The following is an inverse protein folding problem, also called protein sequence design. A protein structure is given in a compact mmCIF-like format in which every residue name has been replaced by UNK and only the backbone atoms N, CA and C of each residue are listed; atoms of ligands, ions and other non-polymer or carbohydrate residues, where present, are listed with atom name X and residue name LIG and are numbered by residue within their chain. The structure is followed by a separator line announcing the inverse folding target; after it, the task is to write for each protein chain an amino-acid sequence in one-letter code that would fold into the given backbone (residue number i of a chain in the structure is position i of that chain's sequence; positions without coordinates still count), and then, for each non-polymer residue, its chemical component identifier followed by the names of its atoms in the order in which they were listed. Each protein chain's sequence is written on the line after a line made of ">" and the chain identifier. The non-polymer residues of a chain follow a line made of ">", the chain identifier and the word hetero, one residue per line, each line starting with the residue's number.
data_IF_150416111055
#
_entry.id   IF_150416111055
#
_cell.length_a   1.000
_cell.length_b   1.000
_cell.length_c   1.000
_cell.angle_alpha   90.00
_cell.angle_beta   90.00
_cell.angle_gamma   90.00
#
_symmetry.space_group_name_H-M   'P 1'
#
loop_
_entity.id
_entity.type
_entity.pdbx_description
1 polymer ?
#
# COMPACT_ATOMS: atom_id res chain seq x y z
N UNK A 1 -13.60 -2.35 6.06
CA UNK A 1 -13.59 -1.48 7.13
C UNK A 1 -12.54 -0.43 6.92
N UNK A 2 -13.40 0.53 7.98
CA UNK A 2 -11.85 1.39 7.88
C UNK A 2 -11.07 1.17 8.48
N UNK A 3 -9.88 1.28 8.76
CA UNK A 3 -8.87 1.02 10.26
C UNK A 3 -9.27 2.30 11.45
N UNK A 4 -9.04 2.09 12.68
CA UNK A 4 -9.22 2.94 13.53
C UNK A 4 -8.11 2.43 14.69
N UNK A 5 -8.10 3.71 15.57
CA UNK A 5 -7.08 3.83 16.79
C UNK A 5 -7.90 4.16 17.66
N UNK A 6 -8.18 3.33 19.19
CA UNK A 6 -9.16 3.67 20.19
C UNK A 6 -8.28 3.18 21.41
N UNK A 7 -8.80 3.49 22.78
CA UNK A 7 -8.72 3.14 23.85
C UNK A 7 -9.29 2.23 24.51
N UNK A 8 -9.56 1.05 25.50
CA UNK A 8 -10.01 0.63 25.96
C UNK A 8 -10.41 1.38 27.54
N UNK A 9 -11.63 1.14 28.20
CA UNK A 9 -11.83 1.61 29.69
C UNK A 9 -10.70 1.38 30.71
N UNK A 10 -9.72 0.38 30.44
CA UNK A 10 -8.11 -0.08 31.22
C UNK A 10 -7.36 0.32 30.84
N UNK A 11 -7.57 1.71 30.05
CA UNK A 11 -6.20 2.48 29.61
C UNK A 11 -5.32 1.98 28.19
N UNK A 12 -5.47 0.68 27.81
CA UNK A 12 -5.10 0.31 26.70
C UNK A 12 -5.50 0.92 25.38
N UNK A 13 -4.42 0.78 24.45
CA UNK A 13 -4.52 1.45 22.59
C UNK A 13 -4.72 0.31 21.80
N UNK A 14 -6.02 0.41 21.35
CA UNK A 14 -6.15 -0.64 20.49
C UNK A 14 -6.01 0.15 18.47
N UNK A 15 -5.03 -0.58 17.77
CA UNK A 15 -5.52 -0.36 16.13
C UNK A 15 -6.22 -1.51 15.33
N UNK A 16 -6.77 -1.24 15.08
CA UNK A 16 -7.46 -2.41 14.38
C UNK A 16 -6.82 -3.48 13.26
N UNK A 17 -6.00 -2.87 12.39
CA UNK A 17 -5.47 -3.13 10.90
C UNK A 17 -3.78 -3.98 11.92
N UNK A 18 -2.99 -3.47 12.94
CA UNK A 18 -2.01 -3.64 13.37
C UNK A 18 -2.08 -4.69 14.57
N UNK A 19 -3.04 -4.57 15.30
CA UNK A 19 -3.10 -5.38 16.50
C UNK A 19 -3.90 -6.60 16.21
N UNK A 20 -4.47 -6.62 15.49
CA UNK A 20 -5.64 -7.69 15.37
C UNK A 20 -5.59 -8.33 13.19
N UNK A 21 -5.95 -7.17 12.84
CA UNK A 21 -6.18 -8.20 11.26
C UNK A 21 -5.04 -8.69 10.68
N UNK A 22 -3.96 -8.09 10.44
CA UNK A 22 -2.60 -8.17 10.49
C UNK A 22 -1.90 -9.39 11.28
N UNK A 23 -2.77 -9.67 12.22
CA UNK A 23 -1.92 -10.99 12.55
C UNK A 23 -3.00 -11.93 12.89
N UNK A 24 -3.77 -12.14 11.65
CA UNK A 24 -4.90 -12.98 11.16
C UNK A 24 -5.80 -13.50 12.22
N UNK A 25 -6.50 -12.23 13.32
CA UNK A 25 -7.48 -12.21 14.19
C UNK A 25 -8.65 -11.50 13.18
N UNK A 26 -9.77 -12.63 13.90
CA UNK A 26 -10.69 -11.99 13.60
C UNK A 26 -11.22 -10.56 14.80
N UNK A 27 -12.12 -9.41 14.12
CA UNK A 27 -12.74 -8.98 15.23
C UNK A 27 -13.88 -8.91 14.96
N UNK A 28 -14.63 -9.29 16.68
CA UNK A 28 -16.35 -8.85 16.57
C UNK A 28 -16.64 -7.71 17.23
N UNK A 29 -17.49 -6.87 16.73
CA UNK A 29 -18.17 -5.55 17.35
C UNK A 29 -19.47 -5.97 18.25
N UNK A 30 -19.57 -5.63 19.19
CA UNK A 30 -20.80 -5.34 19.69
C UNK A 30 -21.08 -3.66 19.82
N UNK A 31 -22.31 -3.17 19.46
CA UNK A 31 -22.57 -1.61 19.23
C UNK A 31 -24.00 -1.84 20.97
N UNK A 32 -23.47 -1.10 21.55
CA UNK A 32 -24.21 -0.88 22.96
C UNK A 32 -24.31 0.37 23.45
N UNK A 33 -25.24 0.34 24.57
CA UNK A 33 -25.06 1.91 25.22
C UNK A 33 -25.63 0.51 26.79
N UNK A 34 -24.68 1.90 28.09
CA UNK A 34 -24.72 0.56 29.80
C UNK A 34 -26.34 0.67 29.89
N UNK A 35 -27.47 1.25 29.35
CA UNK A 35 -28.60 1.41 29.58
C UNK A 35 -29.47 0.71 28.95
N UNK A 36 -29.05 0.45 27.83
CA UNK A 36 -30.18 -0.10 26.70
C UNK A 36 -30.62 -1.65 26.80
N UNK A 37 -32.19 -1.55 27.81
CA UNK A 37 -32.69 -3.02 28.09
C UNK A 37 -32.23 -4.20 27.19
N UNK A 38 -32.48 -4.45 25.69
CA UNK A 38 -31.23 -5.77 25.33
C UNK A 38 -30.16 -5.72 24.75
N UNK A 39 -29.50 -5.10 25.40
CA UNK A 39 -27.98 -5.20 25.37
C UNK A 39 -27.57 -5.93 27.20
N UNK A 40 -28.19 -5.42 28.06
CA UNK A 40 -27.86 -5.84 29.33
C UNK A 40 -28.76 -7.03 29.62
N UNK A 41 -29.64 -7.81 28.71
CA UNK A 41 -30.25 -8.73 28.29
C UNK A 41 -29.56 -9.63 27.74
N UNK A 42 -28.96 -9.28 26.98
CA UNK A 42 -27.79 -9.91 26.01
C UNK A 42 -26.27 -10.25 26.41
N UNK A 43 -26.17 -9.16 27.65
CA UNK A 43 -24.90 -9.02 28.39
C UNK A 43 -23.97 -10.55 28.62
N UNK A 44 -24.83 -11.28 29.56
CA UNK A 44 -24.52 -12.79 29.68
C UNK A 44 -24.11 -13.36 28.51
N UNK A 45 -25.02 -13.81 27.47
CA UNK A 45 -24.80 -14.30 27.02
C UNK A 45 -23.17 -14.11 25.50
N UNK A 46 -22.87 -12.31 25.13
CA UNK A 46 -22.41 -12.07 24.95
C UNK A 46 -21.17 -12.28 25.38
N UNK A 47 -20.84 -12.48 27.01
CA UNK A 47 -19.77 -13.19 27.25
C UNK A 47 -19.22 -14.71 27.55
N UNK A 48 -20.82 -15.66 27.28
CA UNK A 48 -20.46 -16.64 27.22
C UNK A 48 -19.53 -16.85 25.80
N UNK A 49 -20.10 -16.16 24.61
CA UNK A 49 -19.64 -16.17 23.20
C UNK A 49 -18.14 -15.51 23.41
N UNK A 50 -17.62 -14.71 23.67
CA UNK A 50 -16.55 -14.65 24.59
C UNK A 50 -15.50 -15.23 24.85
N UNK A 51 -16.26 -15.81 25.52
CA UNK A 51 -15.41 -16.91 26.36
C UNK A 51 -15.12 -18.66 25.15
N UNK A 52 -16.44 -18.83 24.25
CA UNK A 52 -16.54 -19.95 23.74
C UNK A 52 -15.23 -19.57 22.92
N UNK A 53 -15.30 -18.12 21.66
CA UNK A 53 -13.73 -18.24 20.74
C UNK A 53 -12.46 -18.06 21.74
N UNK A 54 -12.47 -18.77 22.48
CA UNK A 54 -11.47 -18.38 23.49
C UNK A 54 -10.99 -16.90 23.81
N UNK A 55 -11.73 -15.89 24.62
CA UNK A 55 -11.34 -15.01 25.00
C UNK A 55 -9.63 -14.09 24.47
N UNK A 56 -10.22 -13.75 23.22
CA UNK A 56 -8.84 -12.99 22.58
C UNK A 56 -7.52 -13.84 21.91
N UNK A 57 -7.73 -15.12 22.62
CA UNK A 57 -6.52 -15.98 22.25
C UNK A 57 -6.89 -17.14 20.74
N UNK A 58 -7.77 -17.15 20.19
CA UNK A 58 -7.76 -18.46 19.53
C UNK A 58 -8.31 -17.64 18.16
N UNK A 59 -7.28 -16.87 17.74
CA UNK A 59 -7.98 -15.76 17.31
C UNK A 59 -9.12 -14.94 16.89
N UNK A 60 -9.54 -14.47 18.09
CA UNK A 60 -10.63 -13.81 17.30
C UNK A 60 -10.78 -12.87 19.05
N UNK A 61 -11.38 -11.60 18.24
CA UNK A 61 -10.96 -10.82 19.37
C UNK A 61 -12.63 -10.08 19.68
N UNK A 62 -12.91 -9.33 20.60
CA UNK A 62 -14.54 -8.97 21.08
C UNK A 62 -14.53 -7.59 21.74
N UNK A 63 -14.95 -6.74 20.82
CA UNK A 63 -15.15 -5.27 21.72
C UNK A 63 -16.54 -4.99 21.93
N UNK A 64 -16.71 -4.31 23.15
CA UNK A 64 -18.34 -4.03 23.10
C UNK A 64 -18.06 -2.26 23.15
N UNK A 65 -18.52 -1.74 22.31
CA UNK A 65 -18.40 -0.23 21.81
C UNK A 65 -19.47 0.50 22.29
N UNK A 66 -19.85 1.57 22.82
CA UNK A 66 -20.85 2.31 23.24
C UNK A 66 -21.23 3.19 22.28
N UNK A 67 -22.40 3.54 21.99
CA UNK A 67 -22.94 4.19 20.91
C UNK A 67 -23.57 5.95 21.35
N UNK A 68 -23.94 5.90 22.53
CA UNK A 68 -24.18 7.24 22.89
C UNK A 68 -22.85 7.75 23.95
N UNK A 69 -22.96 9.38 23.60
CA UNK A 69 -21.88 10.12 24.20
C UNK A 69 -21.93 9.82 25.71
N UNK A 70 -23.02 9.63 26.92
CA UNK A 70 -22.89 9.90 27.79
C UNK A 70 -22.67 8.55 28.84
N UNK A 71 -21.88 8.01 27.90
CA UNK A 71 -20.98 6.44 28.22
C UNK A 71 -19.78 6.65 28.39
N UNK A 72 -18.97 7.67 29.08
CA UNK A 72 -17.62 7.63 29.34
C UNK A 72 -17.29 6.50 30.64
N UNK A 73 -15.41 6.22 30.88
CA UNK A 73 -14.82 5.61 30.95
C UNK A 73 -15.31 4.20 32.18
N UNK A 74 -15.80 5.34 33.43
CA UNK A 74 -16.61 4.93 34.70
C UNK A 74 -18.07 4.10 34.48
N UNK A 75 -18.35 4.38 33.55
CA UNK A 75 -19.88 3.82 33.23
C UNK A 75 -20.06 2.81 32.41
N UNK A 76 -19.03 2.79 31.50
CA UNK A 76 -18.53 1.37 30.35
C UNK A 76 -17.81 0.14 31.29
N UNK A 77 -16.84 1.10 32.50
CA UNK A 77 -16.11 -0.13 33.49
C UNK A 77 -17.51 -0.67 34.55
N UNK A 78 -18.45 0.23 35.18
CA UNK A 78 -19.27 -0.30 35.63
C UNK A 78 -20.55 -1.40 34.97
N UNK A 79 -20.28 -1.43 33.91
CA UNK A 79 -21.10 -2.23 32.78
C UNK A 79 -20.38 -3.25 33.12
N UNK A 80 -19.11 -3.31 32.72
CA UNK A 80 -18.09 -4.61 32.36
C UNK A 80 -18.71 -5.62 34.17
N UNK A 81 -18.03 -4.73 35.49
CA UNK A 81 -17.99 -5.38 36.45
C UNK A 81 -19.63 -6.09 36.74
N UNK A 82 -20.50 -5.19 36.43
CA UNK A 82 -22.36 -5.45 36.85
C UNK A 82 -22.17 -6.90 35.77
N UNK A 83 -21.62 -6.86 34.76
CA UNK A 83 -22.50 -8.27 33.69
C UNK A 83 -20.79 -9.15 33.85
N UNK A 84 -19.69 -9.38 34.56
CA UNK A 84 -18.65 -9.64 34.72
C UNK A 84 -18.27 -9.68 32.65
N UNK A 85 -18.29 -8.84 31.94
CA UNK A 85 -18.02 -8.91 30.80
C UNK A 85 -15.97 -8.86 30.86
N UNK A 86 -15.57 -9.71 29.83
CA UNK A 86 -14.26 -9.13 30.07
C UNK A 86 -13.28 -9.10 28.50
N UNK A 87 -13.94 -8.78 27.74
CA UNK A 87 -13.43 -8.03 26.41
C UNK A 87 -13.69 -6.78 26.61
N UNK A 88 -13.32 -5.84 25.33
CA UNK A 88 -12.57 -4.88 25.90
C UNK A 88 -14.10 -4.01 25.06
N UNK A 89 -14.12 -3.15 26.26
CA UNK A 89 -15.04 -1.90 26.31
C UNK A 89 -14.21 -0.72 25.74
N UNK A 90 -15.33 0.12 24.80
CA UNK A 90 -14.89 1.40 24.16
C UNK A 90 -15.56 2.21 24.31
N UNK A 91 -15.49 3.27 25.58
CA UNK A 91 -16.13 4.47 25.87
C UNK A 91 -15.82 5.50 24.58
N UNK A 92 -17.21 6.93 25.46
CA UNK A 92 -16.90 7.98 24.78
C UNK A 92 -15.16 8.32 24.00
N UNK A 93 -14.82 8.51 25.84
CA UNK A 93 -13.27 8.75 26.21
C UNK A 93 -12.58 8.14 25.68
N UNK A 94 -12.45 6.46 25.25
CA UNK A 94 -11.57 6.01 24.68
C UNK A 94 -12.01 6.21 22.74
N UNK A 95 -12.53 7.20 22.51
CA UNK A 95 -12.69 7.25 21.24
C UNK A 95 -13.68 5.99 20.24
N UNK A 96 -14.60 5.91 20.95
CA UNK A 96 -16.03 5.18 20.52
C UNK A 96 -16.71 5.30 19.16
N UNK A 97 -16.77 6.79 19.05
CA UNK A 97 -17.26 7.65 18.00
C UNK A 97 -16.50 7.19 16.74
N UNK A 98 -15.00 7.08 16.44
CA UNK A 98 -14.61 6.83 15.64
C UNK A 98 -15.21 5.46 14.78
N UNK A 99 -15.09 4.90 16.06
CA UNK A 99 -15.84 3.47 15.17
C UNK A 99 -17.27 3.70 15.23
N UNK A 100 -18.00 4.12 15.42
CA UNK A 100 -19.92 4.12 15.40
C UNK A 100 -19.98 5.73 14.58
N UNK A 101 -19.19 6.18 13.94
CA UNK A 101 -19.95 7.58 13.06
C UNK A 101 -20.42 6.93 11.64
N UNK A 102 -19.62 5.99 11.21
CA UNK A 102 -19.45 5.85 10.13
C UNK A 102 -21.04 4.61 9.51
N UNK A 103 -21.33 4.02 10.61
CA UNK A 103 -22.17 3.20 10.47
C UNK A 103 -23.83 3.93 10.62
N UNK A 104 -23.41 4.73 11.92
CA UNK A 104 -24.67 5.60 11.88
C UNK A 104 -24.52 6.66 10.93
N UNK A 105 -24.04 7.03 10.57
CA UNK A 105 -23.93 7.76 8.94
C UNK A 105 -24.11 6.88 7.74
N UNK A 106 -24.65 5.87 7.83
CA UNK A 106 -24.82 4.70 6.38
C UNK A 106 -23.86 4.28 5.81
N UNK A 107 -22.27 4.81 5.52
CA UNK A 107 -21.29 4.23 5.02
C UNK A 107 -21.20 3.03 5.12
N UNK A 108 -21.20 1.75 6.00
CA UNK A 108 -21.51 0.51 6.04
C UNK A 108 -23.06 -0.16 6.03
N UNK A 109 -24.15 0.63 5.39
CA UNK A 109 -25.27 0.27 5.56
C UNK A 109 -26.23 0.97 6.52
N UNK A 110 -27.71 0.06 6.79
CA UNK A 110 -28.65 1.10 7.10
C UNK A 110 -28.21 0.86 8.65
N UNK A 111 -28.49 1.66 9.58
CA UNK A 111 -28.20 1.41 11.22
C UNK A 111 -29.00 0.94 11.91
N UNK A 112 -29.16 -0.56 12.16
CA UNK A 112 -29.98 -0.67 12.83
C UNK A 112 -30.34 -0.84 14.35
N UNK A 113 -29.76 -0.06 15.48
CA UNK A 113 -29.72 0.22 16.47
C UNK A 113 -29.08 -0.54 17.16
N UNK A 114 -29.26 -0.55 18.39
CA UNK A 114 -28.82 -1.53 19.50
C UNK A 114 -29.09 -2.78 20.64
N UNK A 115 -28.72 -3.28 20.28
CA UNK A 115 -27.39 -4.22 20.07
C UNK A 115 -27.78 -4.60 18.61
N UNK A 116 -26.15 -4.03 18.05
CA UNK A 116 -26.14 -4.61 16.63
C UNK A 116 -24.44 -5.16 16.31
N UNK A 117 -24.15 -6.30 15.14
CA UNK A 117 -22.98 -6.86 15.47
C UNK A 117 -22.21 -6.41 14.25
N UNK A 118 -20.70 -6.59 14.31
CA UNK A 118 -20.31 -6.76 13.30
C UNK A 118 -19.14 -7.52 12.99
N UNK A 119 -18.71 -8.79 12.69
CA UNK A 119 -17.75 -9.12 12.10
C UNK A 119 -16.43 -9.25 10.79
N UNK A 120 -15.10 -7.99 11.51
CA UNK A 120 -14.21 -8.15 10.88
C UNK A 120 -13.29 -9.17 10.68
N UNK A 121 -12.92 -9.65 9.37
CA UNK A 121 -12.23 -10.38 8.46
C UNK A 121 -10.93 -10.00 8.41
N UNK A 122 -9.60 -11.17 8.87
CA UNK A 122 -8.14 -10.48 8.40
C UNK A 122 -8.15 -9.74 6.87
N UNK A 123 -9.27 -10.02 6.55
CA UNK A 123 -8.66 -9.72 4.70
C UNK A 123 -9.30 -7.74 4.78
N UNK A 124 -9.83 -7.54 5.86
CA UNK A 124 -10.34 -6.09 6.05
C UNK A 124 -11.86 -5.86 5.36
N UNK A 125 -12.18 -6.90 5.12
CA UNK A 125 -13.97 -6.96 4.64
C UNK A 125 -14.34 -7.43 5.91
N UNK A 126 -16.14 -6.83 5.60
CA UNK A 126 -17.13 -6.87 7.05
C UNK A 126 -17.81 -7.58 6.90
N UNK A 127 -18.95 -7.88 7.48
CA UNK A 127 -19.83 -8.46 7.90
C UNK A 127 -20.98 -7.27 8.70
N UNK A 128 -21.98 -6.64 8.10
CA UNK A 128 -22.37 -6.16 9.33
C UNK A 128 -24.56 -5.85 8.30
N UNK A 129 -25.40 -5.94 9.26
CA UNK A 129 -25.48 -6.22 10.35
C UNK A 129 -24.92 -7.92 10.40
N UNK A 130 -25.20 -8.55 11.60
CA UNK A 130 -25.05 -9.91 11.84
C UNK A 130 -25.71 -10.15 13.28
N UNK A 131 -26.34 -10.80 13.05
CA UNK A 131 -27.60 -11.00 14.36
C UNK A 131 -26.98 -12.02 15.25
N UNK A 132 -27.22 -12.03 16.48
CA UNK A 132 -26.38 -12.65 17.49
C UNK A 132 -26.87 -14.36 17.22
N UNK A 133 -27.49 -14.75 16.64
CA UNK A 133 -28.08 -15.67 16.83
C UNK A 133 -26.77 -16.41 15.37
N UNK A 134 -26.77 -15.49 14.53
CA UNK A 134 -25.90 -15.89 13.04
C UNK A 134 -24.04 -15.92 12.99
N UNK A 135 -23.85 -15.03 14.33
CA UNK A 135 -22.55 -14.66 14.93
C UNK A 135 -21.45 -15.65 14.40
N UNK A 136 -21.53 -16.93 15.16
CA UNK A 136 -20.80 -18.19 14.87
C UNK A 136 -20.30 -18.67 13.32
N UNK A 137 -21.44 -18.69 12.29
CA UNK A 137 -21.04 -18.79 11.17
C UNK A 137 -20.30 -17.34 10.46
N UNK A 138 -21.07 -16.16 10.34
CA UNK A 138 -20.04 -15.17 10.63
C UNK A 138 -18.76 -15.42 10.72
N UNK A 139 -18.61 -15.46 12.16
CA UNK A 139 -16.92 -15.64 12.97
C UNK A 139 -16.44 -16.51 11.80
N UNK A 140 -16.67 -17.98 11.78
CA UNK A 140 -16.32 -18.82 11.16
C UNK A 140 -15.45 -18.46 9.79
N UNK A 141 -16.38 -17.97 8.68
CA UNK A 141 -16.30 -17.38 7.26
C UNK A 141 -15.07 -16.68 7.94
N UNK A 142 -15.25 -15.68 8.61
CA UNK A 142 -14.29 -14.43 9.01
C UNK A 142 -12.44 -15.66 8.86
N UNK A 143 -12.61 -16.30 9.60
CA UNK A 143 -11.49 -16.82 9.93
C UNK A 143 -10.89 -17.25 8.85
N UNK A 144 -11.92 -17.99 7.79
CA UNK A 144 -11.22 -18.42 6.23
C UNK A 144 -10.51 -16.89 5.84
N UNK A 145 -10.41 -16.09 5.81
CA UNK A 145 -9.89 -15.16 5.38
C UNK A 145 -8.49 -15.12 5.60
N UNK A 146 -7.31 -14.30 4.94
CA UNK A 146 -6.30 -14.14 5.39
C UNK A 146 -5.85 -12.84 5.42
N UNK A 147 -4.91 -12.37 6.31
CA UNK A 147 -4.61 -10.77 5.85
C UNK A 147 -3.63 -10.28 4.97
N UNK A 148 -4.38 -9.01 5.15
CA UNK A 148 -3.58 -8.42 3.75
C UNK A 148 -1.92 -7.93 4.33
N UNK A 149 -1.45 -8.78 4.38
CA UNK A 149 0.18 -8.12 4.89
C UNK A 149 1.00 -7.61 3.30
N UNK A 150 1.50 -6.39 3.88
CA UNK A 150 2.32 -5.91 3.21
C UNK A 150 3.18 -6.46 2.30
N UNK A 151 3.05 -6.22 1.14
CA UNK A 151 3.57 -6.92 -0.07
C UNK A 151 5.41 -6.32 0.00
N UNK A 152 6.20 -7.04 0.04
CA UNK A 152 7.75 -6.91 0.73
C UNK A 152 8.54 -6.39 -1.01
N UNK A 153 8.49 -5.10 -1.79
CA UNK A 153 9.38 -4.86 -3.11
C UNK A 153 10.41 -5.04 -2.64
N UNK A 154 10.85 -5.64 -3.78
CA UNK A 154 13.04 -5.47 -3.55
C UNK A 154 13.01 -5.56 -5.15
N UNK A 155 13.26 -3.61 -5.35
CA UNK A 155 13.41 -3.40 -6.73
C UNK A 155 14.87 -3.85 -7.26
N UNK A 156 14.77 -4.55 -8.64
CA UNK A 156 16.03 -5.09 -9.42
C UNK A 156 16.68 -4.17 -10.50
N UNK A 157 17.91 -3.37 -10.35
CA UNK A 157 18.18 -2.10 -11.06
C UNK A 157 19.29 -2.70 -12.10
N UNK A 158 19.33 -3.06 -13.15
CA UNK A 158 20.37 -3.51 -13.99
C UNK A 158 20.91 -2.33 -14.71
N UNK A 159 21.73 -1.74 -14.57
CA UNK A 159 22.61 -0.18 -14.92
C UNK A 159 23.41 -0.68 -15.89
N UNK A 160 23.74 -2.12 -16.81
CA UNK A 160 24.36 -2.15 -17.83
C UNK A 160 25.69 -1.87 -17.98
N UNK A 161 26.42 -1.69 -16.57
CA UNK A 161 27.95 -1.44 -16.24
C UNK A 161 27.76 0.32 -16.41
N UNK A 162 26.50 0.62 -16.20
CA UNK A 162 26.73 2.07 -16.07
C UNK A 162 26.99 2.34 -14.89
N UNK A 163 28.47 3.57 -14.31
CA UNK A 163 28.47 4.35 -13.26
C UNK A 163 27.25 5.34 -12.85
N UNK A 164 26.66 5.64 -12.42
CA UNK A 164 25.14 6.28 -11.93
C UNK A 164 25.35 7.10 -10.93
N UNK A 165 25.66 8.40 -10.85
CA UNK A 165 25.78 9.23 -9.54
C UNK A 165 24.92 9.12 -8.82
N UNK A 166 24.87 9.09 -7.18
CA UNK A 166 23.33 9.40 -7.06
C UNK A 166 23.02 10.55 -6.63
N UNK A 167 21.60 10.29 -7.18
CA UNK A 167 20.83 11.60 -7.27
C UNK A 167 20.38 11.41 -8.66
N UNK A 168 21.07 11.28 -10.09
CA UNK A 168 20.98 11.04 -10.64
C UNK A 168 19.50 10.82 -11.68
N UNK A 169 19.13 9.89 -10.63
CA UNK A 169 17.75 8.72 -11.08
C UNK A 169 16.77 8.85 -9.41
N UNK A 170 15.76 9.06 -10.13
CA UNK A 170 14.80 8.34 -8.71
C UNK A 170 13.44 7.87 -9.06
N UNK A 171 13.40 7.09 -8.33
CA UNK A 171 11.78 6.14 -8.14
C UNK A 171 11.00 6.36 -7.42
N UNK A 172 9.56 6.13 -7.96
CA UNK A 172 8.48 7.06 -7.20
C UNK A 172 7.31 6.01 -7.56
N UNK A 173 6.50 5.70 -6.43
CA UNK A 173 5.30 5.11 -6.47
C UNK A 173 4.21 6.52 -7.00
N UNK A 174 3.38 5.99 -7.47
CA UNK A 174 2.39 6.79 -7.91
C UNK A 174 0.77 5.94 -8.46
N UNK A 175 -0.41 6.66 -8.24
CA UNK A 175 -1.48 5.83 -9.10
C UNK A 175 -1.04 6.02 -10.42
N UNK A 176 -1.37 4.71 -11.74
CA UNK A 176 -1.41 5.00 -12.71
C UNK A 176 -2.01 6.32 -13.32
N UNK A 177 -1.68 7.00 -13.98
CA UNK A 177 -1.98 8.10 -15.23
C UNK A 177 -2.88 9.10 -14.14
N UNK A 178 -2.09 9.42 -13.02
CA UNK A 178 -2.12 10.44 -11.88
C UNK A 178 -0.71 10.86 -11.51
N UNK A 179 -0.88 12.13 -11.17
CA UNK A 179 0.42 12.94 -11.07
C UNK A 179 0.81 12.94 -9.20
N UNK A 180 -0.45 12.90 -8.86
CA UNK A 180 -0.49 12.73 -7.27
C UNK A 180 -1.26 11.52 -6.39
N UNK A 181 -1.03 11.22 -5.30
CA UNK A 181 0.56 11.14 -4.57
C UNK A 181 1.30 11.00 -5.73
N UNK A 182 2.42 11.01 -5.02
CA UNK A 182 3.68 11.02 -5.79
C UNK A 182 4.93 10.53 -5.15
N UNK A 183 5.33 9.08 -4.39
CA UNK A 183 6.15 9.29 -2.87
C UNK A 183 7.12 8.46 -3.65
N UNK A 184 8.24 9.13 -3.17
CA UNK A 184 9.70 9.02 -3.92
C UNK A 184 9.95 7.48 -3.17
N UNK A 185 10.80 6.34 -3.42
CA UNK A 185 11.32 5.24 -3.23
C UNK A 185 12.62 5.60 -2.88
N UNK A 186 13.56 5.80 -1.54
CA UNK A 186 13.93 5.83 -1.51
C UNK A 186 15.17 4.33 -0.83
N UNK A 187 16.69 4.53 -0.95
CA UNK A 187 17.22 3.00 -0.53
C UNK A 187 17.44 2.87 1.34
N UNK A 188 17.02 1.92 1.47
CA UNK A 188 17.05 1.53 2.88
C UNK A 188 18.50 2.11 3.65
N UNK A 189 18.55 1.04 4.78
CA UNK A 189 19.95 1.39 5.21
C UNK A 189 21.15 0.53 4.56
N UNK A 190 20.57 -0.74 4.10
CA UNK A 190 21.72 -1.40 3.33
C UNK A 190 22.26 -0.68 1.80
N UNK A 191 21.39 0.21 1.59
CA UNK A 191 21.27 1.17 0.05
C UNK A 191 20.90 0.13 -1.01
N UNK A 192 19.85 -0.44 -0.93
CA UNK A 192 18.65 -1.19 -1.09
C UNK A 192 17.26 -0.55 -1.42
N UNK A 193 16.75 -0.37 -2.80
CA UNK A 193 15.43 -0.06 -3.10
C UNK A 193 14.65 -0.96 -2.43
N UNK A 194 14.24 -0.94 -1.09
CA UNK A 194 13.27 -1.93 -0.72
C UNK A 194 12.45 -1.76 0.14
N UNK A 195 11.17 -1.35 -0.35
CA UNK A 195 10.25 -0.76 0.81
C UNK A 195 9.00 -2.05 1.20
N UNK A 196 7.94 -1.69 1.80
CA UNK A 196 6.67 -2.67 2.08
C UNK A 196 5.19 -1.66 1.77
N UNK A 197 4.42 -2.39 1.27
CA UNK A 197 3.42 -1.77 0.69
C UNK A 197 1.65 -3.15 0.84
N UNK A 198 0.95 -2.15 1.16
CA UNK A 198 0.27 -0.92 1.60
C UNK A 198 1.57 -0.17 3.08
N UNK A 199 1.40 0.77 3.31
CA UNK A 199 2.26 0.74 4.45
C UNK A 199 2.10 2.51 5.17
N UNK A 200 2.46 2.56 5.99
CA UNK A 200 2.60 4.37 6.32
C UNK A 200 2.79 5.27 5.30
N UNK A 201 4.01 4.56 5.37
CA UNK A 201 4.81 5.80 4.00
C UNK A 201 4.83 5.22 2.60
N UNK A 202 4.09 4.41 2.23
CA UNK A 202 3.65 3.68 1.22
C UNK A 202 1.94 3.97 0.88
N UNK A 203 1.25 4.24 1.35
CA UNK A 203 -0.62 4.40 1.49
C UNK A 203 -1.11 3.45 0.02
N UNK A 204 -2.08 2.84 0.91
CA UNK A 204 -3.00 1.99 -0.53
C UNK A 204 -3.42 3.12 -1.28
N UNK A 205 -2.89 2.37 -2.54
CA UNK A 205 -3.71 3.35 -4.16
C UNK A 205 -4.20 2.59 -4.88
N UNK A 206 -5.19 3.28 -5.64
CA UNK A 206 -5.81 2.44 -6.91
C UNK A 206 -4.21 2.23 -8.05
N UNK A 207 -4.52 1.10 -8.16
CA UNK A 207 -3.66 0.53 -9.06
C UNK A 207 -2.39 1.58 -9.45
N UNK A 208 -1.36 1.03 -8.72
CA UNK A 208 -0.26 2.09 -8.82
C UNK A 208 0.88 1.42 -9.07
N UNK A 209 1.55 2.47 -9.58
CA UNK A 209 2.78 2.19 -11.08
C UNK A 209 4.24 2.63 -10.00
N UNK A 210 5.26 2.14 -10.37
CA UNK A 210 6.64 2.28 -10.25
C UNK A 210 6.94 3.59 -11.19
N UNK A 211 7.72 4.02 -11.46
CA UNK A 211 8.57 4.52 -12.22
C UNK A 211 9.72 5.30 -11.92
N UNK A 212 10.51 5.50 -12.91
CA UNK A 212 11.86 5.75 -12.92
C UNK A 212 11.97 7.28 -13.52
N UNK A 213 12.10 8.28 -13.01
CA UNK A 213 12.78 9.99 -13.26
C UNK A 213 14.08 10.32 -13.27
N UNK A 214 14.77 11.04 -14.33
CA UNK A 214 15.94 11.49 -14.11
C UNK A 214 16.24 12.71 -14.43
N UNK A 215 17.31 13.79 -13.90
CA UNK A 215 17.59 15.17 -14.11
C UNK A 215 18.84 15.34 -14.52
N UNK A 216 19.29 14.18 -14.85
CA UNK A 216 20.86 14.60 -14.92
C UNK A 216 21.28 14.76 -16.17
N UNK A 217 22.57 15.34 -16.22
CA UNK A 217 22.98 16.10 -17.66
C UNK A 217 22.71 15.22 -18.74
N UNK A 218 22.72 15.80 -20.38
CA UNK A 218 22.53 14.63 -21.60
C UNK A 218 24.41 14.34 -21.76
N UNK A 219 25.22 15.28 -21.36
CA UNK A 219 26.66 15.02 -21.58
C UNK A 219 27.07 14.36 -20.56
N UNK A 220 27.91 12.82 -21.43
CA UNK A 220 28.44 11.79 -20.44
C UNK A 220 29.78 11.07 -21.32
N UNK A 221 30.45 11.05 -20.65
CA UNK A 221 31.78 10.23 -20.95
C UNK A 221 31.72 8.85 -21.30
N UNK A 222 30.46 8.25 -21.15
CA UNK A 222 29.70 7.08 -21.59
C UNK A 222 29.35 7.06 -23.38
N UNK A 223 28.78 8.27 -23.27
CA UNK A 223 28.54 8.33 -24.83
C UNK A 223 29.10 9.02 -26.02
N UNK A 224 29.75 8.23 -26.73
CA UNK A 224 31.03 8.25 -27.77
C UNK A 224 30.72 8.44 -29.08
N UNK A 225 31.93 8.79 -30.19
CA UNK A 225 31.90 8.72 -31.30
C UNK A 225 31.69 7.02 -31.76
N UNK A 226 31.91 6.56 -31.17
CA UNK A 226 31.71 4.85 -31.71
C UNK A 226 30.09 4.37 -31.70
N UNK A 227 29.57 4.70 -30.46
CA UNK A 227 28.00 4.63 -30.28
C UNK A 227 27.43 5.40 -31.50
N UNK A 228 27.88 6.49 -32.48
CA UNK A 228 27.31 7.18 -33.40
C UNK A 228 27.69 6.10 -34.84
N UNK A 229 28.49 5.11 -34.40
CA UNK A 229 29.10 4.22 -35.74
C UNK A 229 27.64 3.24 -35.60
N UNK A 230 27.77 2.95 -34.46
CA UNK A 230 27.15 2.01 -34.19
C UNK A 230 25.62 2.26 -34.86
N UNK A 231 25.11 3.45 -34.04
CA UNK A 231 23.42 3.67 -34.46
C UNK A 231 23.44 3.75 -36.14
N UNK A 232 24.69 4.17 -37.05
CA UNK A 232 24.43 4.42 -37.83
C UNK A 232 24.81 3.08 -38.30
N UNK A 233 25.28 1.58 -38.56
CA UNK A 233 25.14 0.51 -38.64
C UNK A 233 23.76 -0.17 -38.70
N UNK A 234 23.06 -0.04 -37.20
CA UNK A 234 21.40 -0.27 -37.02
C UNK A 234 20.23 0.43 -38.56
N UNK A 235 20.80 1.89 -38.50
CA UNK A 235 20.18 2.78 -39.47
C UNK A 235 20.15 2.01 -40.73
N UNK A 236 21.25 1.71 -40.65
CA UNK A 236 21.61 0.86 -42.84
C UNK A 236 21.11 -0.21 -43.11
N UNK A 237 20.91 -0.95 -41.72
CA UNK A 237 20.43 -2.69 -41.69
C UNK A 237 22.05 -3.18 -41.92
N UNK A 238 23.34 -2.70 -41.74
CA UNK A 238 24.34 -4.00 -41.88
C UNK A 238 24.70 -4.69 -40.34
N UNK A 239 24.25 -4.04 -38.96
CA UNK A 239 24.41 -4.73 -37.95
C UNK A 239 23.39 -3.82 -37.31
N UNK A 240 22.34 -4.61 -37.34
CA UNK A 240 20.45 -4.44 -36.29
C UNK A 240 20.58 -4.49 -35.04
N UNK A 241 20.51 -3.87 -34.25
CA UNK A 241 20.26 -3.38 -32.51
C UNK A 241 19.23 -4.68 -32.52
N UNK A 242 19.65 -6.12 -31.72
CA UNK A 242 18.63 -6.78 -31.22
C UNK A 242 17.99 -6.86 -30.17
N UNK A 243 18.72 -6.42 -28.98
CA UNK A 243 18.25 -5.66 -27.92
C UNK A 243 17.39 -4.32 -27.91
N UNK A 244 16.50 -4.49 -27.04
CA UNK A 244 15.74 -3.33 -26.47
C UNK A 244 16.00 -1.90 -25.99
N UNK A 245 17.07 -2.00 -25.45
CA UNK A 245 17.93 -0.97 -24.97
C UNK A 245 18.26 -0.77 -25.69
N UNK A 246 19.21 -0.94 -26.37
CA UNK A 246 19.65 -0.11 -27.54
C UNK A 246 19.07 0.57 -28.22
N UNK A 247 17.92 0.16 -28.88
CA UNK A 247 16.70 0.99 -29.44
C UNK A 247 16.47 2.51 -28.89
N UNK A 248 16.08 1.71 -27.27
CA UNK A 248 15.54 2.60 -26.37
C UNK A 248 16.52 3.65 -26.07
N UNK A 249 18.04 3.63 -26.24
CA UNK A 249 19.27 4.39 -26.19
C UNK A 249 19.02 5.22 -27.50
N UNK A 250 19.05 4.69 -28.33
CA UNK A 250 19.34 5.16 -29.79
C UNK A 250 18.26 6.08 -30.13
N UNK A 251 16.67 6.32 -29.53
CA UNK A 251 15.75 7.55 -29.90
C UNK A 251 16.19 8.50 -29.01
N UNK A 252 17.28 9.48 -29.25
CA UNK A 252 17.52 10.55 -28.83
C UNK A 252 16.12 11.69 -28.40
N UNK A 253 15.53 11.78 -29.64
CA UNK A 253 14.79 12.73 -29.90
C UNK A 253 13.42 12.33 -29.11
N UNK A 254 12.56 11.06 -28.94
CA UNK A 254 11.70 10.39 -28.44
C UNK A 254 10.28 10.29 -29.25
N UNK A 255 10.65 10.10 -30.77
CA UNK A 255 9.95 9.69 -31.87
C UNK A 255 8.87 8.58 -32.20
N UNK A 256 10.03 7.44 -31.30
CA UNK A 256 9.51 6.25 -31.73
C UNK A 256 10.79 4.94 -32.69
N UNK A 257 11.02 6.15 -33.26
CA UNK A 257 12.20 5.50 -34.57
C UNK A 257 13.84 5.63 -33.84
N UNK A 258 14.51 4.55 -34.90
CA UNK A 258 15.63 5.45 -34.65
C UNK A 258 16.36 5.72 -36.29
N UNK A 259 16.35 7.49 -36.14
CA UNK A 259 17.19 7.66 -37.92
C UNK A 259 18.20 8.46 -37.32
N UNK A 260 18.61 9.14 -39.04
CA UNK A 260 19.26 10.15 -39.04
C UNK A 260 19.84 11.63 -38.10
N UNK A 261 18.29 11.69 -37.67
CA UNK A 261 18.33 12.76 -36.79
C UNK A 261 18.52 12.64 -35.25
N UNK A 262 18.47 11.53 -34.74
CA UNK A 262 18.79 10.87 -33.86
C UNK A 262 20.43 11.03 -33.43
N UNK A 263 21.17 10.57 -34.73
CA UNK A 263 22.62 10.78 -34.99
C UNK A 263 23.13 12.10 -34.45
N UNK A 264 22.37 13.37 -35.50
CA UNK A 264 22.75 14.77 -35.50
C UNK A 264 22.32 15.29 -33.43
N UNK A 265 21.42 14.39 -33.35
CA UNK A 265 21.10 15.35 -31.81
C UNK A 265 22.13 14.62 -30.59
N UNK A 266 22.48 13.14 -30.68
CA UNK A 266 23.52 12.52 -29.81
C UNK A 266 25.07 13.57 -30.24
N UNK A 267 25.08 13.54 -31.48
CA UNK A 267 26.49 14.32 -31.63
C UNK A 267 26.52 15.87 -31.40
N UNK A 268 25.63 16.80 -31.43
CA UNK A 268 25.40 17.75 -30.67
C UNK A 268 25.84 17.82 -28.73
N UNK A 269 25.08 16.61 -28.05
CA UNK A 269 25.55 16.15 -26.91
C UNK A 269 26.72 16.40 -26.68
N UNK A 270 27.17 15.54 -27.66
CA UNK A 270 28.87 14.69 -27.51
C UNK A 270 29.76 15.94 -27.62
N UNK A 271 29.57 16.85 -28.55
CA UNK A 271 30.06 18.29 -28.62
C UNK A 271 30.03 19.44 -27.71
N UNK A 272 29.62 18.70 -26.44
CA UNK A 272 28.86 19.98 -26.18
C UNK A 272 28.00 21.18 -26.56
N UNK A 273 27.04 20.86 -27.43
CA UNK A 273 26.77 21.83 -27.89
C UNK A 273 25.08 22.00 -27.60
N UNK A 274 24.69 20.85 -26.95
CA UNK A 274 23.83 20.86 -25.89
C UNK A 274 24.09 20.32 -24.82
N UNK A 275 22.71 20.82 -23.81
CA UNK A 275 23.19 19.56 -22.21
C UNK A 275 22.30 19.27 -22.18
N UNK A 276 21.15 18.76 -22.69
CA UNK A 276 19.86 17.87 -22.80
C UNK A 276 19.32 17.59 -24.33
N UNK A 277 19.04 16.32 -24.01
CA UNK A 277 18.18 15.66 -25.47
C UNK A 277 16.64 16.67 -25.28
N UNK A 278 16.01 16.82 -26.56
CA UNK A 278 14.75 16.91 -26.68
C UNK A 278 13.80 16.18 -26.93
N UNK A 279 12.88 16.45 -25.49
CA UNK A 279 11.56 15.53 -25.20
C UNK A 279 11.98 14.18 -24.63
N UNK A 280 13.21 14.25 -23.96
CA UNK A 280 13.44 12.47 -23.31
C UNK A 280 14.83 13.47 -21.85
N UNK A 281 14.49 12.35 -21.02
CA UNK A 281 15.40 12.55 -20.06
C UNK A 281 16.63 12.04 -20.33
N UNK A 282 18.06 12.12 -19.64
CA UNK A 282 19.06 11.53 -20.19
C UNK A 282 19.29 10.69 -19.82
N UNK A 283 18.84 9.50 -19.32
CA UNK A 283 18.39 8.23 -18.45
C UNK A 283 16.65 7.54 -18.80
N UNK A 284 16.46 6.69 -19.19
CA UNK A 284 15.31 6.14 -19.50
C UNK A 284 15.22 5.07 -19.05
N UNK A 285 14.42 3.94 -18.45
CA UNK A 285 14.49 2.59 -18.18
C UNK A 285 13.51 2.17 -19.19
N UNK A 286 13.94 0.83 -18.85
CA UNK A 286 13.11 -0.49 -19.31
C UNK A 286 12.40 -1.34 -18.60
N UNK A 287 11.65 -1.68 -18.05
CA UNK A 287 10.34 -0.82 -18.85
C UNK A 287 10.49 0.52 -18.10
N UNK A 288 9.51 1.64 -19.21
CA UNK A 288 9.25 2.54 -18.59
C UNK A 288 8.50 3.09 -17.40
N UNK A 289 7.52 2.00 -17.04
CA UNK A 289 6.76 2.20 -15.57
C UNK A 289 6.58 0.65 -15.76
N UNK A 290 6.68 0.10 -14.20
CA UNK A 290 5.81 -1.30 -13.58
C UNK A 290 4.52 -1.45 -12.82
N UNK A 291 3.41 -2.06 -13.26
CA UNK A 291 2.29 -2.27 -12.29
C UNK A 291 2.77 -2.46 -11.10
N UNK A 292 2.19 -2.55 -10.39
CA UNK A 292 2.63 -3.08 -8.50
C UNK A 292 1.30 -4.10 -8.53
N UNK A 293 1.49 -5.00 -8.34
CA UNK A 293 0.48 -5.73 -8.04
C UNK A 293 0.42 -6.67 -6.49
N UNK A 294 -0.21 -6.05 -5.02
CA UNK A 294 -0.31 -6.35 -3.71
C UNK A 294 -0.07 -7.78 -4.04
N UNK A 295 0.91 -8.50 -3.96
CA UNK A 295 1.22 -10.33 -3.65
C UNK A 295 1.28 -10.56 -1.95
N UNK A 296 -0.15 -10.08 -1.15
CA UNK A 296 0.33 -9.70 0.42
C UNK A 296 1.14 -11.26 1.29
N UNK A 297 2.06 -10.61 2.09
CA UNK A 297 2.60 -11.45 2.41
C UNK A 297 3.89 -12.11 1.83
N UNK A 298 3.87 -11.71 0.69
CA UNK A 298 5.30 -12.65 -0.54
C UNK A 298 6.18 -10.93 -0.99
N UNK A 299 7.18 -11.36 -1.71
CA UNK A 299 8.29 -10.35 -2.18
C UNK A 299 7.97 -10.29 -3.37
N UNK A 300 8.21 -9.31 -3.70
CA UNK A 300 8.08 -9.14 -5.56
C UNK A 300 9.40 -8.65 -6.23
N UNK A 301 9.86 -8.58 -6.83
CA UNK A 301 11.22 -7.62 -7.13
C UNK A 301 11.46 -7.26 -8.56
N UNK A 302 10.41 -6.26 -8.94
CA UNK A 302 10.80 -5.52 -10.04
C UNK A 302 11.80 -5.35 -10.91
N UNK A 303 12.07 -5.06 -12.29
CA UNK A 303 13.17 -4.98 -12.47
C UNK A 303 12.95 -3.41 -13.32
N UNK A 304 13.92 -2.60 -13.44
CA UNK A 304 14.45 -2.01 -14.30
C UNK A 304 15.86 -1.99 -14.86
N UNK A 305 15.89 -1.85 -16.14
CA UNK A 305 16.90 -1.92 -16.63
C UNK A 305 17.45 -0.21 -16.91
N UNK A 306 18.27 0.20 -16.84
CA UNK A 306 18.35 2.31 -16.75
C UNK A 306 19.50 2.02 -18.33
N UNK A 307 19.22 3.03 -18.83
CA UNK A 307 19.61 3.23 -20.52
C UNK A 307 20.06 4.91 -20.27
N UNK A 308 21.23 4.94 -20.68
CA UNK A 308 21.60 6.16 -21.27
C UNK A 308 21.28 6.44 -22.39
N UNK A 309 21.06 7.50 -22.70
CA UNK A 309 20.44 7.78 -23.89
C UNK A 309 21.62 8.40 -25.04
N UNK A 310 21.96 7.66 -26.08
CA UNK A 310 23.21 7.63 -26.76
C UNK A 310 24.03 6.87 -26.33
N UNK A 311 24.13 5.56 -25.75
CA UNK A 311 24.83 4.94 -25.05
C UNK A 311 24.21 3.70 -25.66
N UNK A 312 24.97 3.15 -26.71
CA UNK A 312 24.39 1.77 -27.32
C UNK A 312 25.72 0.27 -27.36
N UNK A 313 27.11 0.77 -26.55
CA UNK A 313 27.96 -0.12 -26.31
C UNK A 313 28.28 -1.04 -25.53
#
# INVERSE_FOLDING_TARGET
>A
MHDFSVRDVHGKQHRLYENYLDSSKVVVIKFFFTTCPPCIANAPYWQQKYVQFGSGNNGVEFFSVTTITSDYDPKVLAFEATYNQTMKGISQDGGANIITGPFKDGVYGDWYGTPSFVVIAPDRTMRYPVFFNDLDGAINIAKTKKPLLPTTVNMNINKLGLDIPEGDIRFFLKPKGQDSPKLEITKNILGNYSFSYPSADFPEMTNPEIIMESDAPALSPKVTAYDLVLIQKHILGIEPFAEAYKKLASDANNDGKVTAFDLVVIKKVILALTTEFPNTPSYKSLPASIDLFPSFGNVVTPEFVIVKVGNVN
#
